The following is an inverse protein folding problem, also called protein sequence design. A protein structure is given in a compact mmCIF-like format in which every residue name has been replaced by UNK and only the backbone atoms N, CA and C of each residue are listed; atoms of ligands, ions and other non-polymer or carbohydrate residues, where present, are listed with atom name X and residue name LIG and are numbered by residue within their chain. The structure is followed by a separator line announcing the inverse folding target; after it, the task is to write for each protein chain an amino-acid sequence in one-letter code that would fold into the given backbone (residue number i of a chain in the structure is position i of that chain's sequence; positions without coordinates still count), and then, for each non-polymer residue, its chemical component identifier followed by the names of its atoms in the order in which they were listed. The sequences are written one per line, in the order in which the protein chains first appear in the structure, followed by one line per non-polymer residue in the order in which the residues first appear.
data_IF_578451626339
#
_entry.id   IF_578451626339
#
_cell.length_a   1.000
_cell.length_b   1.000
_cell.length_c   1.000
_cell.angle_alpha   90.00
_cell.angle_beta   90.00
_cell.angle_gamma   90.00
#
_symmetry.space_group_name_H-M   'P 1'
#
loop_
_entity.id
_entity.type
_entity.pdbx_description
1 polymer ?
#
# COMPACT_ATOMS: atom_id res chain seq x y z
N UNK A 1 -59.34 27.01 51.20
CA UNK A 1 -58.63 27.45 52.58
C UNK A 1 -57.87 26.53 53.24
N UNK A 2 -56.93 26.98 54.40
CA UNK A 2 -56.11 26.37 54.48
C UNK A 2 -54.79 26.93 53.30
N UNK A 3 -53.17 27.33 53.56
CA UNK A 3 -52.90 28.55 54.57
C UNK A 3 -51.68 27.58 55.68
N UNK A 4 -50.55 28.14 55.16
CA UNK A 4 -49.15 28.33 55.77
C UNK A 4 -48.54 29.14 55.73
N UNK A 5 -48.17 30.26 56.59
CA UNK A 5 -47.23 31.29 56.44
C UNK A 5 -45.87 30.71 56.91
N UNK A 6 -44.31 30.69 56.66
CA UNK A 6 -43.41 30.97 57.13
C UNK A 6 -42.12 31.57 56.20
N UNK A 7 -41.84 32.91 56.45
CA UNK A 7 -40.56 33.57 56.89
C UNK A 7 -39.38 33.11 55.90
N UNK A 8 -38.81 34.07 55.75
CA UNK A 8 -37.61 34.91 55.33
C UNK A 8 -36.21 33.99 55.38
N UNK A 9 -35.20 34.00 54.08
CA UNK A 9 -34.31 34.11 53.90
C UNK A 9 -33.59 34.93 53.00
N UNK A 10 -32.99 36.07 53.72
CA UNK A 10 -32.04 37.21 52.96
C UNK A 10 -31.11 36.10 52.34
N UNK A 11 -30.59 35.98 51.43
CA UNK A 11 -28.83 35.60 50.86
C UNK A 11 -29.08 35.93 49.24
N UNK A 12 -28.27 37.44 49.44
CA UNK A 12 -27.42 37.69 48.21
C UNK A 12 -27.74 37.94 46.89
N UNK A 13 -27.69 39.16 46.78
CA UNK A 13 -27.84 40.29 45.50
C UNK A 13 -26.75 39.22 44.60
N UNK A 14 -26.44 38.36 43.88
CA UNK A 14 -25.65 38.26 42.78
C UNK A 14 -26.17 39.01 41.41
N UNK A 15 -25.63 40.12 41.17
CA UNK A 15 -26.09 40.36 39.46
C UNK A 15 -25.94 39.42 38.70
N UNK A 16 -27.31 38.92 38.38
CA UNK A 16 -27.07 38.45 36.85
C UNK A 16 -27.54 39.29 36.10
N UNK A 17 -26.82 39.40 34.51
CA UNK A 17 -26.47 40.35 33.87
C UNK A 17 -27.45 39.98 33.15
N UNK A 18 -28.00 41.23 32.46
CA UNK A 18 -29.19 40.80 31.65
C UNK A 18 -28.67 40.09 30.02
N UNK A 19 -29.59 39.34 29.68
CA UNK A 19 -30.06 38.33 29.21
C UNK A 19 -29.56 39.39 27.77
N UNK A 20 -28.41 39.17 27.19
CA UNK A 20 -28.86 40.33 25.49
C UNK A 20 -29.32 39.40 24.98
N UNK A 21 -30.86 39.88 24.61
CA UNK A 21 -31.60 39.89 23.80
C UNK A 21 -31.15 40.21 22.82
N UNK A 22 -30.07 40.65 22.27
CA UNK A 22 -29.49 41.35 20.73
C UNK A 22 -28.85 40.12 20.05
N UNK A 23 -28.19 39.13 20.76
CA UNK A 23 -27.25 38.03 20.52
C UNK A 23 -28.60 36.84 19.72
N UNK A 24 -29.78 36.70 19.57
CA UNK A 24 -30.85 35.95 19.64
C UNK A 24 -30.86 35.31 17.92
N UNK A 25 -30.47 36.91 16.98
CA UNK A 25 -30.78 36.69 15.78
C UNK A 25 -29.45 35.91 15.38
N UNK A 26 -28.63 36.07 16.14
CA UNK A 26 -27.18 35.37 15.47
C UNK A 26 -27.55 34.27 16.07
N UNK A 27 -27.42 33.71 17.17
CA UNK A 27 -28.00 32.54 17.58
C UNK A 27 -28.96 31.43 16.96
N UNK A 28 -29.94 32.30 16.23
CA UNK A 28 -30.93 31.15 15.29
C UNK A 28 -30.15 31.10 13.95
N UNK A 29 -29.24 31.98 13.46
CA UNK A 29 -28.47 31.71 12.19
C UNK A 29 -27.26 30.74 12.09
N UNK A 30 -26.57 30.71 13.85
CA UNK A 30 -25.87 29.91 13.62
C UNK A 30 -26.43 28.87 13.60
N UNK A 31 -27.55 28.55 14.38
CA UNK A 31 -28.32 27.10 13.95
C UNK A 31 -28.83 27.26 12.71
N UNK A 32 -29.09 27.59 12.27
CA UNK A 32 -29.68 27.49 10.69
C UNK A 32 -28.91 27.13 9.65
N UNK A 33 -27.05 27.46 10.04
CA UNK A 33 -25.98 27.25 9.43
C UNK A 33 -25.76 26.05 9.77
N UNK A 34 -25.65 25.42 11.39
CA UNK A 34 -25.29 24.07 11.63
C UNK A 34 -26.42 23.14 11.33
N UNK A 35 -27.60 23.68 10.81
CA UNK A 35 -28.94 22.30 9.82
C UNK A 35 -28.30 22.62 8.80
N UNK A 36 -28.37 23.31 7.94
CA UNK A 36 -27.56 23.23 6.24
C UNK A 36 -25.85 22.16 6.34
N UNK A 37 -25.30 22.54 7.08
CA UNK A 37 -24.31 21.86 7.16
C UNK A 37 -24.35 20.36 7.40
N UNK A 38 -25.77 19.77 8.81
CA UNK A 38 -25.88 18.59 9.05
C UNK A 38 -26.78 18.05 7.33
N UNK A 39 -27.26 18.55 7.11
CA UNK A 39 -28.04 18.29 5.78
C UNK A 39 -27.48 18.01 4.80
N UNK A 40 -25.83 18.85 4.52
CA UNK A 40 -25.57 18.67 3.28
C UNK A 40 -24.31 17.24 3.74
N UNK A 41 -23.89 17.00 4.40
CA UNK A 41 -22.88 15.70 5.01
C UNK A 41 -24.13 14.75 5.09
N UNK A 42 -24.63 14.92 4.97
CA UNK A 42 -25.70 13.61 5.26
C UNK A 42 -26.02 13.23 3.76
N UNK A 43 -26.25 14.08 2.78
CA UNK A 43 -26.03 13.82 0.97
C UNK A 43 -24.75 13.63 0.40
N UNK A 44 -23.81 14.02 1.14
CA UNK A 44 -22.67 13.21 0.58
C UNK A 44 -22.13 12.14 1.49
N UNK A 45 -22.35 11.90 2.51
CA UNK A 45 -22.03 10.28 3.22
C UNK A 45 -23.49 9.28 2.21
N UNK A 46 -24.39 9.73 2.29
CA UNK A 46 -25.77 8.77 1.13
C UNK A 46 -24.13 9.08 -0.38
N UNK A 47 -24.34 10.18 -0.71
CA UNK A 47 -23.37 9.69 -2.65
C UNK A 47 -21.95 8.83 -2.12
N UNK A 48 -21.06 8.76 -1.22
CA UNK A 48 -20.56 8.38 -0.99
C UNK A 48 -20.41 6.76 -0.65
N UNK A 49 -21.60 6.48 -0.05
CA UNK A 49 -21.88 4.99 0.21
C UNK A 49 -22.39 4.72 -1.56
N UNK A 50 -23.09 5.21 -1.96
CA UNK A 50 -23.75 5.22 -3.49
C UNK A 50 -22.93 4.09 -4.72
N UNK A 51 -21.50 5.49 -4.57
CA UNK A 51 -20.43 5.44 -5.29
C UNK A 51 -19.44 4.05 -4.86
N UNK A 52 -19.67 3.41 -3.48
CA UNK A 52 -18.79 2.33 -2.86
C UNK A 52 -20.13 1.12 -3.66
N UNK A 53 -20.88 1.15 -3.40
CA UNK A 53 -22.01 0.15 -3.89
C UNK A 53 -21.86 -0.20 -5.28
N UNK A 54 -21.84 1.03 -6.18
CA UNK A 54 -21.62 1.10 -7.58
C UNK A 54 -20.34 0.29 -7.68
N UNK A 55 -19.34 0.75 -7.10
CA UNK A 55 -17.74 0.02 -7.72
C UNK A 55 -18.08 -1.27 -7.42
N UNK A 56 -18.14 -2.20 -6.20
CA UNK A 56 -18.58 -2.84 -5.78
C UNK A 56 -19.43 -3.76 -6.96
N UNK A 57 -20.51 -3.60 -7.31
CA UNK A 57 -21.46 -4.05 -8.33
C UNK A 57 -20.53 -4.12 -10.13
N UNK A 58 -19.78 -3.20 -9.96
CA UNK A 58 -18.82 -3.38 -10.92
C UNK A 58 -17.62 -4.05 -11.12
N UNK A 59 -17.22 -4.50 -10.03
CA UNK A 59 -16.13 -5.40 -9.31
C UNK A 59 -16.70 -6.88 -9.93
N UNK A 60 -17.88 -6.70 -9.61
CA UNK A 60 -18.15 -8.77 -9.49
C UNK A 60 -18.65 -9.01 -10.85
N UNK A 61 -19.05 -8.29 -11.49
CA UNK A 61 -19.57 -8.12 -12.97
C UNK A 61 -18.32 -8.78 -13.74
N UNK A 62 -17.42 -7.78 -13.36
CA UNK A 62 -15.54 -8.00 -13.99
C UNK A 62 -15.21 -8.92 -13.52
N UNK A 63 -15.31 -9.30 -12.51
CA UNK A 63 -14.34 -10.74 -12.20
C UNK A 63 -15.38 -11.80 -12.08
N UNK A 64 -16.88 -12.06 -12.62
CA UNK A 64 -17.39 -13.10 -13.10
C UNK A 64 -17.32 -13.16 -14.30
N UNK A 65 -17.02 -12.26 -15.63
CA UNK A 65 -16.90 -12.43 -17.01
C UNK A 65 -15.32 -13.12 -17.05
N UNK A 66 -14.31 -12.20 -16.12
CA UNK A 66 -13.09 -12.92 -16.67
C UNK A 66 -13.12 -14.53 -16.08
N UNK A 67 -13.80 -14.83 -14.80
CA UNK A 67 -13.67 -15.66 -14.31
C UNK A 67 -13.98 -17.24 -15.29
N UNK A 68 -15.58 -16.45 -15.66
CA UNK A 68 -16.12 -17.27 -16.91
C UNK A 68 -15.19 -17.70 -18.10
N UNK A 69 -14.38 -16.88 -18.60
CA UNK A 69 -13.87 -17.18 -19.69
C UNK A 69 -12.51 -18.20 -19.06
N UNK A 70 -11.67 -17.65 -18.54
CA UNK A 70 -10.99 -18.74 -18.08
C UNK A 70 -11.53 -20.46 -17.45
N UNK A 71 -12.26 -20.27 -17.02
CA UNK A 71 -13.24 -22.18 -16.91
C UNK A 71 -13.82 -22.36 -17.99
N UNK A 72 -14.13 -21.64 -19.47
CA UNK A 72 -14.39 -22.05 -20.49
C UNK A 72 -12.81 -22.53 -21.05
N UNK A 73 -12.00 -22.03 -20.98
CA UNK A 73 -10.58 -22.61 -20.94
C UNK A 73 -10.17 -23.42 -20.92
N UNK A 74 -10.32 -24.03 -19.06
CA UNK A 74 -10.00 -25.27 -18.71
C UNK A 74 -11.19 -26.29 -19.10
N UNK A 75 -12.39 -26.14 -19.77
CA UNK A 75 -13.47 -26.66 -19.87
C UNK A 75 -12.81 -27.61 -21.05
N UNK A 76 -12.38 -27.31 -22.15
CA UNK A 76 -11.93 -27.29 -23.45
C UNK A 76 -11.29 -28.84 -23.38
N UNK A 77 -11.26 -29.32 -24.67
CA UNK A 77 -9.78 -29.99 -25.01
C UNK A 77 -8.58 -29.37 -24.50
N UNK A 78 -7.63 -30.12 -23.85
CA UNK A 78 -6.57 -29.63 -22.64
C UNK A 78 -5.33 -29.66 -24.73
N UNK A 79 -4.85 -28.02 -24.46
CA UNK A 79 -3.65 -27.74 -25.38
C UNK A 79 -2.54 -27.27 -24.64
N UNK A 80 -1.42 -26.89 -25.08
CA UNK A 80 -0.72 -26.13 -24.55
C UNK A 80 -0.72 -24.80 -24.18
N UNK A 81 -1.75 -24.47 -25.61
CA UNK A 81 -1.79 -22.78 -25.87
C UNK A 81 -3.64 -22.37 -25.13
N UNK A 82 -4.03 -23.33 -25.27
CA UNK A 82 -5.53 -22.72 -23.85
C UNK A 82 -4.72 -22.43 -22.61
N UNK A 83 -4.10 -23.92 -22.29
CA UNK A 83 -3.71 -23.38 -20.82
C UNK A 83 -2.42 -22.26 -20.18
N UNK A 84 -1.87 -22.22 -21.32
CA UNK A 84 -1.36 -20.68 -20.88
C UNK A 84 -2.13 -19.56 -21.18
N UNK A 85 -3.01 -19.17 -22.32
CA UNK A 85 -3.87 -18.47 -22.26
C UNK A 85 -4.94 -18.52 -20.66
N UNK A 86 -5.18 -19.21 -20.35
CA UNK A 86 -6.11 -19.76 -19.45
C UNK A 86 -5.17 -18.99 -17.54
N UNK A 87 -3.50 -19.42 -17.90
CA UNK A 87 -2.67 -18.99 -17.11
C UNK A 87 -3.12 -17.81 -16.71
N UNK A 88 -2.59 -16.48 -17.86
CA UNK A 88 -2.50 -15.32 -18.27
C UNK A 88 -4.11 -14.64 -17.80
N UNK A 89 -5.32 -15.38 -18.37
CA UNK A 89 -6.13 -15.04 -17.18
C UNK A 89 -6.66 -14.94 -15.86
N UNK A 90 -5.32 -15.91 -15.19
CA UNK A 90 -5.52 -15.95 -14.19
C UNK A 90 -4.59 -15.11 -13.45
N UNK A 91 -3.89 -14.36 -14.10
CA UNK A 91 -3.01 -13.60 -13.50
C UNK A 91 -3.41 -12.24 -13.81
N UNK A 92 -4.69 -12.06 -14.90
CA UNK A 92 -5.21 -10.47 -14.44
C UNK A 92 -6.57 -11.00 -14.05
N UNK A 93 -7.34 -11.76 -13.53
CA UNK A 93 -7.89 -11.91 -11.82
C UNK A 93 -7.13 -11.52 -11.11
N UNK A 94 -6.22 -11.86 -10.67
CA UNK A 94 -5.17 -12.05 -9.21
C UNK A 94 -5.26 -10.17 -9.15
N UNK A 95 -4.62 -10.13 -10.92
CA UNK A 95 -4.09 -8.65 -10.52
C UNK A 95 -5.95 -7.49 -10.43
N UNK A 96 -7.04 -8.23 -10.83
CA UNK A 96 -7.85 -7.55 -10.69
C UNK A 96 -8.59 -7.29 -9.12
N UNK A 97 -8.32 -8.22 -8.69
CA UNK A 97 -8.59 -8.90 -7.14
C UNK A 97 -7.97 -7.52 -6.60
N UNK A 98 -6.49 -7.94 -6.84
CA UNK A 98 -5.52 -6.78 -6.00
C UNK A 98 -5.70 -5.75 -5.97
N UNK A 99 -6.01 -5.25 -7.22
CA UNK A 99 -5.99 -3.40 -7.69
C UNK A 99 -7.76 -3.16 -6.51
N UNK A 100 -8.77 -3.77 -6.74
CA UNK A 100 -9.63 -3.98 -5.68
C UNK A 100 -9.87 -4.22 -4.32
N UNK A 101 -8.83 -4.44 -3.91
CA UNK A 101 -8.98 -5.06 -2.45
C UNK A 101 -9.52 -3.60 -1.47
N UNK A 102 -8.73 -2.28 -2.23
CA UNK A 102 -9.13 -1.04 -1.05
C UNK A 102 -11.15 -0.94 -0.98
N UNK A 103 -11.66 -1.31 -1.75
CA UNK A 103 -13.16 -0.84 -2.01
C UNK A 103 -14.12 -1.88 -2.09
N UNK A 104 -13.80 -3.23 -1.49
CA UNK A 104 -14.37 -4.82 -1.54
C UNK A 104 -14.91 -4.90 -0.26
N UNK A 105 -15.43 -5.29 -0.49
CA UNK A 105 -16.08 -6.28 1.32
C UNK A 105 -15.05 -7.22 1.27
N UNK A 106 -15.05 -7.80 3.00
CA UNK A 106 -14.57 -9.14 3.20
C UNK A 106 -14.79 -10.10 2.86
N UNK A 107 -15.98 -10.17 2.49
CA UNK A 107 -17.43 -11.46 1.57
C UNK A 107 -16.75 -11.55 0.01
N UNK A 108 -16.19 -10.59 -0.82
CA UNK A 108 -16.04 -10.42 -1.72
C UNK A 108 -14.97 -10.82 -1.94
N UNK A 109 -13.74 -10.26 -1.65
CA UNK A 109 -12.05 -10.75 -0.90
C UNK A 109 -12.22 -12.10 -1.04
N UNK A 110 -12.89 -12.27 -0.14
CA UNK A 110 -12.80 -13.93 0.19
C UNK A 110 -13.21 -15.13 -0.43
N UNK A 111 -14.18 -14.64 -1.18
CA UNK A 111 -14.94 -14.86 -2.49
C UNK A 111 -14.10 -15.34 -3.81
N UNK A 112 -13.57 -13.97 -4.02
CA UNK A 112 -12.70 -13.78 -5.36
C UNK A 112 -11.20 -15.12 -5.33
N UNK A 113 -10.59 -14.91 -3.36
CA UNK A 113 -9.38 -15.76 -3.50
C UNK A 113 -9.83 -16.99 -3.28
N UNK A 114 -11.02 -17.61 -3.08
CA UNK A 114 -11.12 -19.13 -3.33
C UNK A 114 -11.33 -19.57 -4.60
N UNK A 115 -11.93 -18.08 -5.66
CA UNK A 115 -12.32 -18.74 -7.15
C UNK A 115 -11.10 -18.83 -7.55
N UNK A 116 -9.87 -18.15 -7.40
CA UNK A 116 -8.75 -18.20 -7.73
C UNK A 116 -7.83 -19.43 -7.51
N UNK A 117 -7.71 -19.37 -6.06
CA UNK A 117 -7.29 -20.61 -6.19
C UNK A 117 -8.23 -22.16 -6.66
N UNK A 118 -9.15 -22.44 -6.44
CA UNK A 118 -9.65 -23.54 -7.19
C UNK A 118 -9.29 -23.62 -8.99
N UNK A 119 -9.11 -22.25 -9.48
CA UNK A 119 -9.21 -22.05 -11.08
C UNK A 119 -7.43 -22.42 -11.14
N UNK A 120 -6.34 -22.49 -9.84
CA UNK A 120 -5.29 -22.80 -9.94
C UNK A 120 -4.83 -24.40 -10.13
N UNK A 121 -5.82 -25.06 -9.06
CA UNK A 121 -5.76 -26.69 -8.83
C UNK A 121 -6.29 -27.03 -9.98
N UNK A 122 -7.52 -26.50 -10.74
CA UNK A 122 -7.63 -26.73 -12.08
C UNK A 122 -6.66 -26.70 -13.25
N UNK A 123 -5.98 -25.38 -13.71
CA UNK A 123 -4.83 -25.67 -14.43
C UNK A 123 -3.50 -26.51 -13.95
N UNK A 124 -3.30 -26.66 -12.52
CA UNK A 124 -1.81 -27.49 -12.34
C UNK A 124 -2.72 -29.19 -12.73
N UNK A 125 -3.63 -29.49 -12.52
CA UNK A 125 -4.37 -30.78 -12.76
C UNK A 125 -4.52 -31.45 -14.28
N UNK A 126 -4.95 -30.50 -15.46
CA UNK A 126 -4.89 -30.27 -16.41
C UNK A 126 -3.46 -30.28 -17.45
N UNK A 127 -2.18 -29.84 -16.95
CA UNK A 127 -0.65 -29.51 -17.35
C UNK A 127 -0.76 -30.56 -16.91
N UNK A 128 -0.93 -31.38 -15.73
CA UNK A 128 -0.52 -32.97 -15.77
C UNK A 128 -1.04 -33.80 -16.54
N UNK A 129 -2.55 -33.76 -16.82
CA UNK A 129 -2.66 -34.96 -17.61
C UNK A 129 -2.04 -34.56 -19.44
N UNK A 130 -1.80 -33.43 -19.64
CA UNK A 130 -0.94 -33.38 -20.72
C UNK A 130 0.77 -33.63 -20.51
N UNK A 131 1.19 -33.95 -19.51
CA UNK A 131 2.61 -34.74 -19.59
C UNK A 131 2.69 -36.26 -19.71
N UNK A 132 3.04 -36.58 -20.84
CA UNK A 132 3.33 -38.29 -21.22
C UNK A 132 3.57 -38.98 -19.53
N UNK A 133 3.15 -39.69 -19.20
CA UNK A 133 2.44 -40.34 -18.65
C UNK A 133 3.88 -41.35 -18.32
N UNK A 134 4.28 -41.76 -17.47
CA UNK A 134 5.93 -42.35 -17.48
C UNK A 134 5.32 -43.52 -17.44
N UNK A 135 5.48 -44.13 -18.36
CA UNK A 135 5.10 -46.12 -18.70
C UNK A 135 5.73 -46.43 -17.85
N UNK A 136 5.15 -47.10 -16.77
CA UNK A 136 5.70 -48.46 -16.46
C UNK A 136 7.44 -49.13 -16.84
N UNK A 137 8.24 -49.22 -16.43
CA UNK A 137 9.24 -49.35 -16.96
C UNK A 137 9.58 -50.71 -15.83
N UNK A 138 9.30 -51.85 -16.31
CA UNK A 138 9.44 -53.39 -15.58
C UNK A 138 10.42 -53.82 -15.38
N UNK A 139 11.37 -53.58 -14.67
CA UNK A 139 12.82 -53.99 -14.22
C UNK A 139 12.65 -55.43 -13.73
N UNK A 140 12.95 -56.27 -14.54
CA UNK A 140 13.24 -57.82 -14.45
C UNK A 140 14.20 -58.17 -13.33
N UNK A 141 13.92 -58.95 -12.55
CA UNK A 141 15.18 -59.22 -11.78
C UNK A 141 15.75 -60.82 -11.46
N UNK A 142 16.39 -61.36 -11.92
CA UNK A 142 17.98 -61.15 -11.09
C UNK A 142 18.85 -62.25 -11.97
N UNK A 143 20.42 -62.76 -11.69
CA UNK A 143 21.13 -63.46 -11.28
C UNK A 143 22.65 -63.83 -11.79
N UNK A 144 23.87 -63.83 -11.24
CA UNK A 144 24.00 -63.57 -9.83
C UNK A 144 25.38 -63.85 -9.72
N UNK A 145 25.84 -63.98 -8.78
CA UNK A 145 27.12 -64.18 -7.66
C UNK A 145 28.15 -62.78 -7.39
N UNK A 146 28.89 -63.18 -6.43
CA UNK A 146 28.79 -63.74 -5.02
C UNK A 146 29.83 -62.85 -3.43
N UNK A 147 29.49 -63.22 -2.63
CA UNK A 147 30.65 -63.12 -1.32
C UNK A 147 29.77 -61.67 -0.74
N UNK A 148 28.86 -62.43 0.51
CA UNK A 148 29.67 -62.51 1.91
C UNK A 148 29.59 -61.37 2.77
N UNK A 149 29.45 -61.29 4.14
CA UNK A 149 28.99 -61.92 5.05
C UNK A 149 28.55 -61.17 6.36
N UNK A 150 27.15 -61.31 6.62
CA UNK A 150 26.86 -61.42 8.31
C UNK A 150 26.63 -60.12 8.76
N UNK A 151 25.30 -60.05 10.27
CA UNK A 151 24.38 -60.89 10.28
C UNK A 151 23.65 -60.26 11.03
N UNK A 152 22.06 -60.40 11.34
CA UNK A 152 20.48 -59.97 11.43
C UNK A 152 20.60 -58.97 12.32
N UNK A 153 19.42 -58.35 12.27
CA UNK A 153 18.17 -57.99 12.68
C UNK A 153 17.22 -56.52 12.08
N UNK A 154 16.26 -57.39 11.90
CA UNK A 154 14.85 -56.10 11.69
C UNK A 154 14.18 -56.34 13.30
N UNK A 155 13.60 -55.16 14.05
CA UNK A 155 12.94 -54.40 12.64
C UNK A 155 12.59 -52.32 13.27
N UNK A 156 11.96 -52.12 12.36
CA UNK A 156 11.34 -51.32 12.27
C UNK A 156 11.68 -49.54 12.77
N UNK A 157 11.90 -48.70 12.37
CA UNK A 157 11.88 -47.22 12.58
C UNK A 157 11.34 -45.93 11.09
N UNK A 158 10.12 -46.07 11.52
CA UNK A 158 9.31 -44.53 12.49
C UNK A 158 10.04 -43.60 11.96
N UNK A 159 9.58 -42.65 11.14
CA UNK A 159 9.66 -41.04 11.64
C UNK A 159 11.19 -40.37 12.10
N UNK A 160 11.29 -39.40 11.23
CA UNK A 160 11.98 -38.20 11.40
C UNK A 160 13.83 -38.10 12.17
N UNK A 161 14.53 -37.28 11.45
CA UNK A 161 14.23 -36.15 12.08
C UNK A 161 15.00 -34.92 10.79
N UNK A 162 14.51 -33.99 10.95
CA UNK A 162 15.16 -32.50 10.49
C UNK A 162 16.36 -32.77 11.30
N UNK A 163 17.64 -31.71 10.77
CA UNK A 163 18.14 -31.23 11.61
C UNK A 163 17.70 -29.82 12.52
N UNK A 164 18.54 -29.54 13.51
CA UNK A 164 18.15 -28.93 14.59
C UNK A 164 17.49 -27.31 14.67
N UNK A 165 16.72 -26.39 14.95
CA UNK A 165 16.59 -25.07 15.27
C UNK A 165 17.32 -24.96 16.36
N UNK A 166 18.62 -24.18 16.60
CA UNK A 166 18.44 -23.49 17.86
C UNK A 166 18.45 -21.94 17.56
N UNK A 167 17.20 -21.50 18.15
CA UNK A 167 17.14 -20.21 18.61
C UNK A 167 17.73 -19.31 17.63
N UNK A 168 17.52 -18.17 17.15
CA UNK A 168 17.60 -16.45 17.21
C UNK A 168 15.92 -16.13 16.50
N UNK A 169 15.28 -15.03 17.34
CA UNK A 169 14.12 -14.84 16.82
C UNK A 169 14.48 -13.83 15.34
N UNK A 170 13.15 -13.84 14.90
CA UNK A 170 13.05 -13.40 13.70
C UNK A 170 12.09 -13.13 12.67
N UNK A 171 11.22 -12.56 12.25
CA UNK A 171 10.07 -12.95 11.49
C UNK A 171 10.44 -12.95 10.25
N UNK A 172 9.29 -13.65 8.77
CA UNK A 172 9.73 -13.82 7.49
C UNK A 172 10.43 -13.15 6.59
N UNK A 173 11.74 -12.84 6.25
CA UNK A 173 11.53 -11.54 5.19
C UNK A 173 11.72 -11.92 4.19
N UNK A 174 11.11 -10.63 3.54
CA UNK A 174 11.06 -10.62 1.63
C UNK A 174 12.66 -9.99 1.58
N UNK A 175 13.01 -10.63 0.61
CA UNK A 175 14.33 -10.49 0.30
C UNK A 175 14.46 -9.04 -0.70
N UNK A 176 14.58 -8.09 -0.19
CA UNK A 176 15.17 -6.82 -0.52
C UNK A 176 16.25 -6.76 -0.69
N UNK A 177 16.47 -7.39 -1.62
CA UNK A 177 18.24 -7.10 -1.95
C UNK A 177 18.73 -6.03 -2.39
N UNK A 178 18.38 -5.16 -2.76
CA UNK A 178 18.91 -3.81 -3.01
C UNK A 178 18.65 -2.88 -2.16
N UNK A 179 19.26 -2.23 -1.50
CA UNK A 179 18.82 -1.23 -0.80
C UNK A 179 19.82 -0.98 0.73
N UNK A 180 19.92 -0.05 1.24
CA UNK A 180 20.59 0.29 2.36
C UNK A 180 20.12 0.18 3.63
N UNK A 181 20.36 0.29 4.66
CA UNK A 181 20.24 -0.68 5.73
C UNK A 181 21.02 -0.32 7.53
N UNK A 182 20.08 0.12 8.32
CA UNK A 182 21.16 0.49 9.83
C UNK A 182 22.65 1.24 9.61
N UNK A 183 22.56 2.24 8.46
CA UNK A 183 23.65 2.87 8.71
C UNK A 183 22.98 4.54 9.28
N UNK A 184 24.35 5.20 9.49
CA UNK A 184 24.24 6.43 10.20
C UNK A 184 24.96 7.27 9.80
N UNK A 185 24.91 9.02 9.58
CA UNK A 185 25.46 9.84 9.17
C UNK A 185 27.14 9.42 7.62
N UNK A 186 26.07 8.67 6.53
CA UNK A 186 26.82 8.44 5.49
C UNK A 186 26.60 9.11 4.36
N UNK A 187 26.98 9.07 2.92
CA UNK A 187 27.35 9.28 1.91
C UNK A 187 26.43 8.27 0.88
N UNK A 188 25.48 7.91 0.58
CA UNK A 188 25.24 6.58 0.22
C UNK A 188 24.92 6.79 -1.65
N UNK A 189 25.75 6.60 -2.36
CA UNK A 189 25.05 6.42 -3.78
C UNK A 189 24.78 4.72 -4.48
N UNK A 190 23.96 5.21 -5.17
CA UNK A 190 23.45 3.76 -6.66
C UNK A 190 22.98 4.47 -7.78
N UNK A 191 23.85 3.47 -8.76
CA UNK A 191 23.56 3.68 -9.99
C UNK A 191 22.64 3.60 -10.74
N UNK A 192 22.00 3.52 -12.41
CA UNK A 192 21.33 3.24 -12.83
C UNK A 192 21.27 1.42 -13.17
N UNK A 193 22.76 1.11 -13.08
CA UNK A 193 22.97 -0.63 -13.47
C UNK A 193 22.57 -1.17 -12.05
N UNK A 194 22.60 -0.35 -11.02
CA UNK A 194 22.08 -1.47 -9.81
C UNK A 194 20.57 -1.23 -9.34
N UNK A 195 20.20 0.02 -9.93
CA UNK A 195 18.59 0.48 -9.51
C UNK A 195 17.96 -0.38 -10.59
N UNK A 196 18.18 -0.80 -11.96
CA UNK A 196 17.29 -0.87 -13.54
C UNK A 196 15.99 -1.83 -12.77
N UNK A 197 14.99 -1.15 -12.68
CA UNK A 197 13.84 -1.62 -12.20
C UNK A 197 13.55 -2.79 -11.58
N UNK A 198 14.34 -1.97 -9.98
CA UNK A 198 14.87 -3.05 -8.80
C UNK A 198 14.07 -2.22 -7.89
N UNK A 199 13.46 -3.42 -6.82
CA UNK A 199 12.97 -2.80 -5.69
C UNK A 199 13.91 -2.25 -4.76
N UNK A 200 13.79 -0.92 -4.23
CA UNK A 200 14.81 -0.49 -2.72
C UNK A 200 14.31 -0.42 -1.44
N UNK A 201 14.75 -0.80 -0.49
CA UNK A 201 14.97 -0.96 0.44
C UNK A 201 15.52 0.48 1.41
N UNK A 202 15.19 1.20 1.53
CA UNK A 202 16.00 2.40 2.82
C UNK A 202 15.63 1.93 4.00
N UNK A 203 15.83 1.25 5.00
CA UNK A 203 15.61 1.21 6.34
C UNK A 203 16.61 1.97 7.29
N UNK A 204 15.70 2.24 8.77
CA UNK A 204 17.07 2.30 9.86
C UNK A 204 17.86 2.86 8.99
N UNK A 205 18.03 4.69 8.93
CA UNK A 205 18.79 4.98 8.39
C UNK A 205 19.38 6.71 9.67
N UNK A 206 20.23 6.79 9.67
CA UNK A 206 20.05 7.86 10.58
C UNK A 206 21.24 9.16 10.26
N UNK A 207 20.94 10.56 9.91
CA UNK A 207 21.30 11.79 9.12
C UNK A 207 22.08 11.08 8.07
N UNK A 208 21.42 10.53 7.18
CA UNK A 208 22.23 9.95 6.09
C UNK A 208 21.94 10.25 4.32
N UNK A 209 22.86 10.98 3.59
CA UNK A 209 22.47 11.25 2.47
C UNK A 209 22.23 10.09 1.39
N UNK A 210 21.15 9.82 0.36
CA UNK A 210 21.43 9.11 -0.20
C UNK A 210 20.73 9.50 -1.47
N UNK A 211 21.38 9.04 -2.52
CA UNK A 211 21.54 9.46 -3.95
C UNK A 211 21.10 8.53 -5.01
N UNK A 212 20.29 8.25 -5.80
CA UNK A 212 19.77 7.04 -6.41
C UNK A 212 19.42 7.17 -7.74
N UNK A 213 20.53 7.22 -8.73
CA UNK A 213 20.73 7.95 -10.15
C UNK A 213 20.58 6.66 -11.07
N UNK A 214 19.04 6.98 -11.33
CA UNK A 214 18.47 5.81 -12.31
C UNK A 214 16.97 5.57 -12.17
N UNK A 215 16.67 4.82 -12.60
CA UNK A 215 15.10 4.27 -12.76
C UNK A 215 15.01 2.61 -11.60
N UNK A 216 14.33 2.77 -10.43
CA UNK A 216 13.87 1.96 -9.92
C UNK A 216 12.57 1.60 -10.10
N UNK A 217 12.24 0.63 -9.81
CA UNK A 217 10.38 -0.24 -9.69
C UNK A 217 10.02 0.67 -8.75
N UNK A 218 10.44 0.38 -7.32
CA UNK A 218 9.30 0.64 -5.83
C UNK A 218 10.80 1.42 -5.14
N UNK A 219 10.22 2.69 -4.49
CA UNK A 219 11.21 2.85 -3.62
C UNK A 219 10.16 2.92 -2.21
N UNK A 220 11.12 2.00 -0.84
CA UNK A 220 10.58 1.85 0.15
C UNK A 220 11.32 2.53 0.82
N UNK A 221 11.54 3.95 1.93
CA UNK A 221 11.67 4.48 2.90
C UNK A 221 11.35 3.82 4.25
N UNK A 222 11.69 3.56 4.96
CA UNK A 222 11.12 3.11 6.53
C UNK A 222 12.03 3.57 7.63
N UNK A 223 11.57 4.21 8.64
CA UNK A 223 12.28 4.02 9.82
C UNK A 223 13.62 5.08 9.56
N UNK A 224 13.34 6.21 9.09
CA UNK A 224 14.51 7.16 8.80
C UNK A 224 14.46 8.64 9.41
N UNK A 225 15.36 8.97 10.20
CA UNK A 225 15.80 10.20 10.72
C UNK A 225 16.70 11.09 10.22
N UNK A 226 15.95 12.95 10.28
CA UNK A 226 17.37 13.10 9.43
C UNK A 226 17.94 12.94 8.23
N UNK A 227 17.46 12.34 7.62
CA UNK A 227 17.80 12.05 5.85
C UNK A 227 17.61 12.54 5.01
N UNK A 228 18.19 13.19 4.13
CA UNK A 228 18.18 13.34 2.26
C UNK A 228 18.13 12.40 1.62
N UNK A 229 17.26 11.99 1.05
CA UNK A 229 17.09 11.04 -0.28
C UNK A 229 16.43 11.81 -1.32
N UNK A 230 17.48 11.61 -2.13
CA UNK A 230 17.08 12.15 -3.82
C UNK A 230 17.25 10.83 -4.46
N UNK A 231 16.42 10.74 -5.55
CA UNK A 231 15.59 9.40 -6.44
C UNK A 231 15.03 10.37 -7.67
N UNK A 232 15.29 9.03 -8.83
CA UNK A 232 15.39 8.90 -9.78
C UNK A 232 14.04 8.92 -10.12
N UNK A 233 13.15 8.81 -10.99
CA UNK A 233 12.20 8.91 -11.67
C UNK A 233 11.82 7.28 -11.37
N UNK A 234 10.81 7.00 -10.01
CA UNK A 234 10.65 5.49 -10.20
C UNK A 234 9.05 5.03 -10.57
N UNK A 235 9.50 3.66 -11.41
CA UNK A 235 8.08 3.49 -11.49
C UNK A 235 6.80 3.03 -11.30
N UNK A 236 6.75 3.10 -10.34
CA UNK A 236 5.50 2.16 -9.94
C UNK A 236 5.54 3.53 -8.34
N UNK A 237 5.72 2.74 -7.49
CA UNK A 237 5.17 3.81 -6.01
C UNK A 237 6.53 4.30 -5.40
N UNK A 238 6.05 4.89 -4.25
CA UNK A 238 7.33 5.48 -3.35
C UNK A 238 6.36 4.95 -2.39
N UNK A 239 7.10 4.15 -0.81
CA UNK A 239 6.03 4.46 0.18
C UNK A 239 7.20 4.69 1.32
N UNK A 240 7.00 5.83 2.15
CA UNK A 240 6.97 6.43 3.40
C UNK A 240 6.82 5.82 4.86
N UNK A 241 7.24 5.62 5.46
CA UNK A 241 6.88 4.81 6.82
C UNK A 241 7.67 5.21 8.22
N UNK A 242 6.82 5.76 8.99
CA UNK A 242 7.46 6.39 10.47
C UNK A 242 9.56 6.88 10.15
N UNK A 243 8.87 7.84 9.57
CA UNK A 243 10.59 8.83 8.85
C UNK A 243 10.22 9.50 9.86
N UNK A 244 11.31 11.13 9.91
CA UNK A 244 10.94 12.09 10.63
C UNK A 244 11.96 12.87 10.04
N UNK A 245 11.77 14.24 10.16
CA UNK A 245 13.15 15.20 9.96
C UNK A 245 13.71 14.96 8.57
N UNK A 246 13.05 14.97 7.81
CA UNK A 246 13.34 13.86 6.59
C UNK A 246 13.54 14.66 4.98
N UNK A 247 14.07 14.78 4.01
CA UNK A 247 13.75 15.73 2.90
C UNK A 247 14.09 14.69 2.12
N UNK A 248 12.72 14.27 0.90
CA UNK A 248 12.97 13.31 -0.09
C UNK A 248 12.48 14.54 -1.61
N UNK A 249 13.49 13.99 -1.97
CA UNK A 249 13.27 14.64 -4.04
C UNK A 249 13.00 13.08 -4.70
N UNK A 250 11.75 12.94 -5.33
CA UNK A 250 11.24 11.89 -6.14
C UNK A 250 10.43 12.05 -7.14
N UNK A 251 10.10 11.64 -8.43
CA UNK A 251 9.14 11.39 -9.14
C UNK A 251 8.66 10.13 -9.30
N UNK A 252 7.40 9.55 -9.15
CA UNK A 252 6.64 8.54 -8.66
C UNK A 252 5.15 8.49 -9.44
N UNK A 253 4.79 6.87 -9.80
CA UNK A 253 3.14 6.89 -9.85
C UNK A 253 2.06 7.36 -8.73
N UNK A 254 2.35 7.15 -7.94
CA UNK A 254 1.88 7.14 -6.41
C UNK A 254 2.61 7.12 -5.23
N UNK A 255 2.84 8.16 -4.43
CA UNK A 255 3.16 8.26 -3.31
C UNK A 255 1.90 7.66 -2.24
N UNK A 256 2.70 7.05 -0.92
CA UNK A 256 1.53 6.78 0.21
C UNK A 256 2.66 6.80 1.32
N UNK A 257 2.57 7.40 2.12
CA UNK A 257 2.97 8.07 3.47
C UNK A 257 1.98 8.14 4.87
N UNK A 258 2.60 7.01 5.45
CA UNK A 258 2.34 6.24 6.83
C UNK A 258 3.16 6.59 8.28
N UNK A 259 2.28 7.33 9.37
CA UNK A 259 3.12 7.30 10.46
C UNK A 259 4.51 8.09 10.33
N UNK A 260 4.30 9.36 9.49
CA UNK A 260 5.42 10.18 9.41
C UNK A 260 5.28 11.57 9.42
N UNK A 261 6.43 12.18 10.45
CA UNK A 261 6.16 13.28 11.08
C UNK A 261 7.64 14.09 10.01
N UNK A 262 7.17 15.76 10.09
CA UNK A 262 8.38 17.00 9.83
C UNK A 262 8.75 16.43 8.84
N UNK A 263 8.36 16.12 7.31
CA UNK A 263 9.34 15.85 6.44
C UNK A 263 9.02 16.46 5.19
N UNK A 264 9.53 17.28 4.64
CA UNK A 264 9.82 17.68 3.27
C UNK A 264 9.69 16.71 2.45
N UNK A 265 8.41 16.92 0.96
CA UNK A 265 8.93 16.07 -0.34
C UNK A 265 8.60 16.66 -1.11
N UNK A 266 9.62 16.84 -2.18
CA UNK A 266 9.76 17.62 -3.51
C UNK A 266 9.23 16.38 -4.73
N UNK A 267 8.19 16.41 -5.15
CA UNK A 267 7.46 15.30 -5.58
C UNK A 267 7.09 15.91 -7.14
N UNK A 268 6.68 14.86 -7.67
CA UNK A 268 6.24 14.72 -9.13
C UNK A 268 5.13 13.35 -9.31
N UNK A 269 4.59 13.64 -9.03
CA UNK A 269 3.15 12.37 -9.11
C UNK A 269 2.27 12.23 -10.08
N UNK A 270 2.41 11.29 -11.00
CA UNK A 270 1.03 11.20 -12.10
C UNK A 270 -0.02 11.07 -11.56
N UNK A 271 -0.12 9.90 -10.73
CA UNK A 271 -1.82 9.99 -10.06
C UNK A 271 -2.21 10.29 -9.23
N UNK A 272 -1.56 9.86 -7.70
CA UNK A 272 -2.37 10.56 -6.48
C UNK A 272 -1.41 9.81 -5.35
N UNK A 273 -1.18 11.05 -4.22
CA UNK A 273 0.01 11.00 -2.97
C UNK A 273 -1.49 10.85 -1.55
N UNK A 274 -1.16 9.79 -0.94
CA UNK A 274 -1.73 9.74 0.06
C UNK A 274 -1.03 9.74 1.47
N UNK A 275 -1.78 10.63 2.12
CA UNK A 275 -1.53 10.51 3.95
C UNK A 275 -1.72 10.23 4.66
N UNK A 276 -1.66 9.17 5.53
CA UNK A 276 -2.04 9.11 6.75
C UNK A 276 -1.19 8.55 7.90
N UNK A 277 -1.68 9.07 9.46
CA UNK A 277 -1.13 9.01 10.51
C UNK A 277 0.11 9.90 10.64
N UNK A 278 -0.06 11.05 9.50
CA UNK A 278 1.40 11.98 9.68
C UNK A 278 1.12 13.40 10.19
N UNK A 279 2.01 13.84 10.24
CA UNK A 279 1.74 15.16 10.94
C UNK A 279 3.09 16.53 10.57
N UNK A 280 2.73 17.48 9.93
CA UNK A 280 4.37 18.77 9.09
C UNK A 280 4.83 17.96 8.29
N UNK A 281 3.72 17.26 7.41
CA UNK A 281 3.98 16.94 5.73
C UNK A 281 4.13 18.04 4.83
N UNK A 282 5.37 18.31 4.29
CA UNK A 282 5.37 19.81 3.43
C UNK A 282 5.73 19.11 1.98
N UNK A 283 4.85 19.65 0.95
CA UNK A 283 4.96 19.25 -0.20
C UNK A 283 5.55 20.41 -1.29
N UNK A 284 6.46 20.30 -2.12
CA UNK A 284 7.20 20.86 -3.04
C UNK A 284 7.38 20.22 -4.46
N UNK A 285 7.27 20.95 -5.88
CA UNK A 285 7.74 20.62 -6.97
C UNK A 285 8.85 19.87 -6.89
N UNK A 286 8.92 18.69 -7.49
CA UNK A 286 9.94 18.20 -7.81
C UNK A 286 11.15 18.74 -8.64
N UNK A 287 12.18 19.27 -8.29
CA UNK A 287 13.62 20.10 -8.61
C UNK A 287 14.69 19.52 -8.95
N UNK A 288 14.94 17.83 -8.50
CA UNK A 288 16.43 17.54 -8.59
C UNK A 288 16.53 17.17 -10.41
N UNK A 289 17.88 17.33 -10.17
CA UNK A 289 18.50 17.26 -12.06
C UNK A 289 19.26 16.79 -11.67
N UNK A 290 19.96 15.68 -12.83
CA UNK A 290 21.10 15.21 -12.37
C UNK A 290 21.48 14.42 -14.52
N UNK A 291 22.78 14.15 -15.11
CA UNK A 291 22.95 13.61 -16.22
C UNK A 291 22.36 12.31 -16.52
N UNK A 292 21.38 12.39 -17.44
CA UNK A 292 20.70 10.90 -17.46
C UNK A 292 19.22 10.51 -17.11
N UNK A 293 18.69 11.70 -16.27
CA UNK A 293 17.44 12.12 -16.14
C UNK A 293 16.53 11.48 -17.06
N UNK A 294 16.99 12.42 -18.15
CA UNK A 294 15.88 12.12 -19.05
C UNK A 294 15.40 11.06 -19.46
N UNK A 295 16.39 10.40 -19.54
CA UNK A 295 16.26 8.77 -20.02
C UNK A 295 15.77 8.33 -19.32
N UNK A 296 15.72 8.39 -17.38
CA UNK A 296 15.59 7.36 -16.50
C UNK A 296 13.64 7.75 -16.46
N UNK A 297 13.30 8.87 -17.08
CA UNK A 297 12.12 9.24 -17.33
C UNK A 297 11.81 8.91 -18.26
N UNK A 298 12.20 8.63 -19.42
CA UNK A 298 11.92 7.60 -20.75
C UNK A 298 11.26 6.28 -20.08
N UNK A 299 12.39 5.89 -19.24
CA UNK A 299 12.59 4.25 -19.21
C UNK A 299 11.16 4.04 -17.65
N UNK A 300 11.24 4.91 -16.84
CA UNK A 300 10.17 4.78 -15.89
C UNK A 300 8.69 4.61 -16.31
N UNK A 301 8.73 5.27 -18.13
CA UNK A 301 7.09 5.39 -18.29
C UNK A 301 5.94 6.33 -17.36
N UNK A 302 7.09 7.61 -16.62
CA UNK A 302 6.36 8.19 -16.31
C UNK A 302 5.60 9.82 -16.99
N UNK A 303 4.78 10.19 -17.58
CA UNK A 303 4.32 11.07 -17.95
C UNK A 303 4.64 12.63 -17.88
N UNK A 304 5.91 13.18 -18.23
CA UNK A 304 6.37 14.54 -17.21
C UNK A 304 5.12 15.63 -17.30
N UNK A 305 4.00 15.54 -18.00
CA UNK A 305 3.47 16.52 -18.35
C UNK A 305 2.57 16.43 -17.30
N UNK A 306 2.13 15.15 -16.79
CA UNK A 306 1.01 15.18 -15.54
C UNK A 306 2.04 15.43 -13.92
N UNK A 307 1.87 16.32 -13.54
CA UNK A 307 2.06 16.52 -12.29
C UNK A 307 0.97 17.01 -11.34
N UNK A 308 0.85 15.71 -10.10
CA UNK A 308 -0.39 16.26 -8.74
C UNK A 308 0.34 16.16 -7.84
N UNK A 309 1.29 16.68 -7.67
CA UNK A 309 2.39 17.22 -6.56
C UNK A 309 1.13 17.74 -5.16
N UNK A 310 0.58 18.83 -5.68
CA UNK A 310 -0.04 19.49 -4.69
C UNK A 310 -1.39 18.78 -4.64
N UNK A 311 -2.25 17.70 -4.80
CA UNK A 311 -3.62 17.30 -4.78
C UNK A 311 -3.20 15.86 -3.19
N UNK A 312 -3.06 16.06 -2.62
CA UNK A 312 -3.00 14.87 -2.04
C UNK A 312 -3.75 14.92 -1.01
N UNK A 313 -4.59 13.49 -0.51
CA UNK A 313 -5.08 12.89 -0.05
C UNK A 313 -4.96 12.39 1.28
N UNK A 314 -5.77 12.95 2.32
CA UNK A 314 -5.01 12.52 3.77
C UNK A 314 -6.41 11.36 4.14
N UNK A 315 -6.33 10.33 5.00
CA UNK A 315 -7.21 9.75 4.76
C UNK A 315 -7.55 9.65 6.20
N UNK A 316 -7.20 10.27 7.10
CA UNK A 316 -7.39 10.30 8.21
C UNK A 316 -8.60 11.84 8.87
N UNK A 317 -7.89 12.76 7.21
CA UNK A 317 -9.04 13.74 7.42
C UNK A 317 -10.46 13.78 6.82
N UNK A 318 -11.74 13.21 7.68
CA UNK A 318 -12.70 13.50 6.82
C UNK A 318 -13.59 14.40 6.94
N UNK A 319 -13.13 15.72 7.05
CA UNK A 319 -13.64 16.78 6.64
C UNK A 319 -13.72 17.78 5.35
N UNK A 320 -14.29 18.07 4.79
CA UNK A 320 -14.63 18.07 3.28
C UNK A 320 -14.77 19.39 3.12
N UNK A 321 -14.27 20.41 3.90
CA UNK A 321 -14.21 22.13 3.92
C UNK A 321 -13.13 22.94 4.58
N UNK A 322 -12.40 22.05 4.92
CA UNK A 322 -11.17 22.38 5.40
C UNK A 322 -9.96 22.03 5.60
N UNK A 323 -9.00 22.33 4.77
CA UNK A 323 -7.48 21.88 4.69
C UNK A 323 -7.05 21.04 5.83
N UNK A 324 -6.72 19.81 5.25
CA UNK A 324 -6.41 18.75 6.29
C UNK A 324 -4.60 19.80 6.72
N UNK A 325 -4.42 19.70 8.30
CA UNK A 325 -3.66 20.13 9.49
C UNK A 325 -2.24 19.54 8.94
N UNK A 326 -2.61 17.82 8.43
CA UNK A 326 -1.20 16.99 8.37
C UNK A 326 -0.19 17.55 7.38
N UNK A 327 -1.04 17.84 6.69
CA UNK A 327 0.19 18.75 4.89
C UNK A 327 -0.12 19.80 5.02
N UNK A 328 1.15 20.77 4.16
CA UNK A 328 0.73 21.56 3.67
C UNK A 328 1.93 21.93 2.62
N UNK A 329 1.66 23.18 1.42
CA UNK A 329 2.45 23.73 0.23
C UNK A 329 3.24 24.13 1.19
N UNK A 330 4.81 23.79 0.99
CA UNK A 330 6.40 24.06 1.12
C UNK A 330 6.16 25.96 0.47
N UNK A 331 6.29 27.15 1.32
CA UNK A 331 6.41 27.99 0.57
C UNK A 331 7.69 28.31 -0.19
N UNK A 332 7.61 28.97 -1.37
CA UNK A 332 8.68 29.42 -2.66
C UNK A 332 10.14 29.54 -2.41
N UNK A 333 10.01 30.83 -0.95
CA UNK A 333 11.47 30.76 -0.30
C UNK A 333 11.95 29.79 0.49
N UNK A 334 11.16 28.43 0.90
CA UNK A 334 12.24 27.32 1.43
C UNK A 334 12.27 26.02 0.67
N UNK A 335 11.84 26.51 -0.73
CA UNK A 335 12.16 25.27 -1.78
C UNK A 335 13.66 25.60 -2.66
N UNK A 336 13.87 26.40 -2.62
CA UNK A 336 15.51 26.88 -3.11
C UNK A 336 16.41 25.79 -2.29
N UNK A 337 16.18 24.39 -2.04
CA UNK A 337 17.72 23.76 -1.59
C UNK A 337 18.43 23.38 -2.52
N UNK A 338 19.94 23.88 -1.78
CA UNK A 338 20.99 22.90 -2.58
C UNK A 338 21.57 21.22 -2.40
N UNK A 339 20.92 20.52 -3.92
CA UNK A 339 20.72 19.71 -3.23
C UNK A 339 22.36 19.09 -2.96
N UNK A 340 23.11 19.39 -4.10
CA UNK A 340 24.72 19.31 -3.62
C UNK A 340 25.49 19.39 -2.15
#
# INVERSE_FOLDING_TARGET
MEGVDCSVALADAAAGSPRDLSLVPERLQRREQERQMEVERRKQKRQDQEVEEEKSGFFAAAFARERAAAEELLQGEASAERLEEAANRLQALRKLLNDSVLFLAAYDLRQGQAALAQLQSVLTERRQELQPKKRFAFKARKKDAAGTAQVDAAPVTSAAPSPPLTEEEGAPGASWACGFSNLESQDLEKRAEELHQRDILLSDLTNCTVRLRGNPNTLRLAKARGCKVLCGPVTTSVFLEDCRDCILAVACQQLRVHTTKDTRIFLQVTSRAIVEDCSGIQFAPYTWSYPGIDKDFQDSGLDRSKNNWNQVDDFNWLAQNVPSPNWSILPEEDRDIQWD
#
